data_IF_328037725107
#
_entry.id   IF_328037725107
#
_cell.length_a   1.000
_cell.length_b   1.000
_cell.length_c   1.000
_cell.angle_alpha   90.00
_cell.angle_beta   90.00
_cell.angle_gamma   90.00
#
_symmetry.space_group_name_H-M   'P 1'
#
loop_
_entity.id
_entity.type
_entity.pdbx_description
1 polymer ?
#
# COMPACT_ATOMS: atom_id res chain seq x y z
N UNK A 1 -23.38 -0.04 13.45
CA UNK A 1 -23.53 1.26 12.83
C UNK A 1 -23.08 1.36 11.28
N UNK A 2 -24.33 1.49 10.63
CA UNK A 2 -24.01 1.33 9.11
C UNK A 2 -23.42 2.96 8.07
N UNK A 3 -23.00 2.51 7.34
CA UNK A 3 -22.54 3.49 6.51
C UNK A 3 -23.43 4.65 6.56
N UNK A 4 -23.12 6.13 6.30
CA UNK A 4 -23.72 7.41 6.03
C UNK A 4 -24.50 7.08 4.60
N UNK A 5 -25.46 7.56 4.29
CA UNK A 5 -26.21 7.55 3.40
C UNK A 5 -25.10 7.71 1.80
N UNK A 6 -24.70 8.98 1.96
CA UNK A 6 -23.37 9.65 0.49
C UNK A 6 -22.62 8.33 0.41
N UNK A 7 -22.22 7.40 1.31
CA UNK A 7 -20.90 6.79 1.35
C UNK A 7 -21.93 5.15 1.16
N UNK A 8 -22.69 5.24 1.32
CA UNK A 8 -23.90 3.36 0.78
C UNK A 8 -24.06 3.81 -0.59
N UNK A 9 -24.59 5.05 -1.18
CA UNK A 9 -25.07 5.35 -2.23
C UNK A 9 -23.70 5.32 -3.35
N UNK A 10 -22.41 5.47 -2.93
CA UNK A 10 -21.43 5.64 -3.70
C UNK A 10 -20.71 4.06 -3.49
N UNK A 11 -21.00 3.36 -2.70
CA UNK A 11 -20.42 1.93 -2.57
C UNK A 11 -21.47 1.39 -3.95
N UNK A 12 -22.35 1.64 -3.69
CA UNK A 12 -24.08 0.63 -4.44
C UNK A 12 -23.49 1.89 -6.16
N UNK A 13 -23.36 2.50 -5.93
CA UNK A 13 -22.99 2.92 -7.74
C UNK A 13 -21.81 2.42 -8.66
N UNK A 14 -20.78 2.03 -7.73
CA UNK A 14 -19.84 0.99 -8.00
C UNK A 14 -20.28 -0.37 -8.09
N UNK A 15 -21.31 -0.75 -7.76
CA UNK A 15 -21.64 -2.45 -7.19
C UNK A 15 -20.79 -2.60 -6.61
N UNK A 16 -19.68 -2.67 -5.41
CA UNK A 16 -19.79 -2.89 -3.93
C UNK A 16 -20.72 -3.12 -3.40
N UNK A 17 -20.30 -3.75 -2.09
CA UNK A 17 -20.83 -4.02 -0.44
C UNK A 17 -19.74 -4.04 0.18
N UNK A 18 -20.06 -2.97 1.26
CA UNK A 18 -18.79 -2.75 2.42
C UNK A 18 -18.14 -3.74 3.37
N UNK A 19 -17.40 -3.99 3.18
CA UNK A 19 -16.81 -5.39 4.07
C UNK A 19 -16.72 -5.54 5.28
N UNK A 20 -16.99 -6.49 6.05
CA UNK A 20 -17.40 -6.35 7.66
C UNK A 20 -16.15 -5.61 8.34
N UNK A 21 -15.14 -5.40 8.08
CA UNK A 21 -13.41 -5.21 8.22
C UNK A 21 -13.37 -3.64 8.28
N UNK A 22 -14.11 -3.47 7.05
CA UNK A 22 -14.37 -1.52 6.94
C UNK A 22 -15.55 -1.22 7.69
N UNK A 23 -16.34 -1.69 8.28
CA UNK A 23 -17.27 -1.14 9.05
C UNK A 23 -17.29 -1.17 10.47
N UNK A 24 -16.17 -2.80 10.74
CA UNK A 24 -15.65 -2.62 12.24
C UNK A 24 -14.69 -1.62 12.23
N UNK A 25 -13.75 -1.04 11.24
CA UNK A 25 -13.00 0.24 11.86
C UNK A 25 -13.92 1.30 11.92
N UNK A 26 -15.12 1.47 11.02
CA UNK A 26 -15.99 2.93 11.38
C UNK A 26 -16.47 2.77 12.67
N UNK A 27 -16.62 1.61 13.20
CA UNK A 27 -16.95 1.34 14.63
C UNK A 27 -15.80 1.82 15.85
N UNK A 28 -15.00 1.07 15.27
CA UNK A 28 -13.96 2.04 16.55
C UNK A 28 -13.23 3.21 16.38
N UNK A 29 -13.26 3.58 15.19
CA UNK A 29 -13.03 5.00 15.01
C UNK A 29 -13.94 6.30 15.64
N UNK A 30 -15.53 5.88 15.62
CA UNK A 30 -16.48 6.47 16.56
C UNK A 30 -15.99 6.60 17.87
N UNK A 31 -15.44 5.40 18.56
CA UNK A 31 -14.96 4.93 19.54
C UNK A 31 -13.72 5.96 20.06
N UNK A 32 -13.22 6.17 19.44
CA UNK A 32 -11.84 6.67 19.56
C UNK A 32 -10.91 5.53 19.57
N UNK A 33 -11.08 4.36 19.05
CA UNK A 33 -10.00 3.75 19.41
C UNK A 33 -9.03 3.26 18.47
N UNK A 34 -7.38 2.97 18.98
CA UNK A 34 -6.40 2.03 17.91
C UNK A 34 -6.89 0.97 17.81
N UNK A 35 -6.43 0.73 15.84
CA UNK A 35 -6.90 -0.73 15.96
C UNK A 35 -5.83 -1.24 14.74
N UNK A 36 -5.25 -2.76 14.59
CA UNK A 36 -4.96 -2.85 13.86
C UNK A 36 -5.83 -4.02 13.05
N UNK A 37 -5.78 -3.87 11.68
CA UNK A 37 -5.85 -4.40 10.17
C UNK A 37 -5.16 -4.99 9.73
N UNK A 38 -5.37 -6.41 9.82
CA UNK A 38 -4.85 -7.27 9.20
C UNK A 38 -5.97 -8.46 8.26
N UNK A 39 -5.69 -8.07 7.01
CA UNK A 39 -6.52 -8.64 5.93
C UNK A 39 -5.56 -8.93 4.26
N UNK A 40 -5.66 -9.44 3.34
CA UNK A 40 -4.89 -9.98 2.34
C UNK A 40 -4.53 -8.88 1.47
N UNK A 41 -3.72 -8.69 0.57
CA UNK A 41 -4.01 -7.82 -0.11
C UNK A 41 -5.15 -8.06 -1.37
N UNK A 42 -5.52 -6.80 -2.08
CA UNK A 42 -6.85 -6.70 -2.21
C UNK A 42 -8.04 -6.57 -1.88
N UNK A 43 -7.69 -7.10 -0.42
CA UNK A 43 -8.74 -6.86 0.46
C UNK A 43 -9.41 -5.75 0.63
N UNK A 44 -8.99 -4.73 0.17
CA UNK A 44 -9.55 -3.14 0.56
C UNK A 44 -9.46 -2.56 1.66
N UNK A 45 -8.27 -2.91 2.20
CA UNK A 45 -7.33 -2.19 3.38
C UNK A 45 -7.63 -0.97 3.27
N UNK A 46 -6.55 -0.66 2.49
CA UNK A 46 -6.58 0.98 1.98
C UNK A 46 -7.68 2.01 2.30
N UNK A 47 -9.06 1.57 1.22
CA UNK A 47 -10.04 1.78 2.05
C UNK A 47 -10.73 1.68 3.20
N UNK A 48 -10.29 0.84 3.79
CA UNK A 48 -10.97 0.27 5.15
C UNK A 48 -10.56 1.45 6.21
N UNK A 49 -9.01 2.20 5.58
CA UNK A 49 -8.20 2.59 6.45
C UNK A 49 -8.36 4.40 6.76
N UNK A 50 -9.04 5.05 4.78
CA UNK A 50 -9.57 5.90 5.01
C UNK A 50 -11.31 6.49 5.35
N UNK A 51 -11.86 5.35 5.17
CA UNK A 51 -13.40 5.54 5.67
C UNK A 51 -14.16 6.56 6.76
N UNK A 52 -13.28 5.91 8.05
CA UNK A 52 -13.45 6.27 9.09
C UNK A 52 -12.88 7.93 9.36
N UNK A 53 -12.22 8.78 8.51
CA UNK A 53 -11.65 9.83 8.58
C UNK A 53 -11.86 10.70 7.25
N UNK A 54 -12.79 10.23 6.30
CA UNK A 54 -13.52 10.46 5.21
C UNK A 54 -15.08 11.04 6.10
N UNK A 55 -15.62 10.13 6.63
CA UNK A 55 -16.89 10.18 7.03
C UNK A 55 -16.63 11.32 8.65
N UNK A 56 -16.14 11.39 9.44
CA UNK A 56 -15.88 12.25 10.27
C UNK A 56 -15.17 13.85 9.65
N UNK A 57 -14.62 13.83 8.88
CA UNK A 57 -14.52 14.95 7.80
C UNK A 57 -15.88 15.55 7.54
N UNK A 58 -16.81 14.59 6.92
CA UNK A 58 -17.90 15.11 6.21
C UNK A 58 -18.90 15.24 7.21
N UNK A 59 -18.93 14.83 8.12
CA UNK A 59 -19.89 14.86 9.35
C UNK A 59 -19.57 16.53 9.62
N UNK A 60 -18.28 16.54 10.46
CA UNK A 60 -17.76 17.94 10.42
C UNK A 60 -18.09 19.21 10.06
N UNK A 61 -17.67 18.91 8.82
CA UNK A 61 -18.07 20.02 7.59
C UNK A 61 -20.01 20.44 7.79
N UNK A 62 -20.49 19.00 7.64
CA UNK A 62 -22.12 19.14 7.39
C UNK A 62 -22.54 19.74 8.75
N UNK A 63 -22.08 19.19 9.80
CA UNK A 63 -22.16 20.12 11.06
C UNK A 63 -21.88 21.54 11.02
N UNK A 64 -20.92 22.48 10.06
CA UNK A 64 -20.88 23.64 10.07
C UNK A 64 -19.42 23.83 11.76
N UNK A 65 -19.17 22.73 11.87
CA UNK A 65 -18.31 22.87 12.96
C UNK A 65 -16.70 22.67 12.58
N UNK A 66 -16.35 22.78 11.12
CA UNK A 66 -14.90 22.81 10.77
C UNK A 66 -14.61 24.36 10.63
N UNK A 67 -14.61 25.59 11.57
CA UNK A 67 -14.08 26.66 11.97
C UNK A 67 -13.21 27.20 10.95
N UNK A 68 -11.95 26.01 11.14
CA UNK A 68 -10.52 26.72 10.07
C UNK A 68 -11.02 26.36 8.64
N UNK A 69 -11.64 25.25 8.26
CA UNK A 69 -11.80 25.19 6.45
C UNK A 69 -13.02 26.29 6.50
N UNK A 70 -13.86 26.98 7.29
CA UNK A 70 -14.42 27.47 6.91
C UNK A 70 -14.14 29.44 6.78
N UNK A 71 -12.41 29.52 7.35
CA UNK A 71 -11.94 30.64 7.55
C UNK A 71 -10.64 30.55 6.34
N UNK A 72 -10.63 29.40 5.43
CA UNK A 72 -9.48 29.11 4.73
C UNK A 72 -8.18 28.66 5.14
N UNK A 73 -8.24 28.78 6.85
CA UNK A 73 -7.28 27.94 7.21
C UNK A 73 -7.56 26.31 7.32
N UNK A 74 -6.15 25.28 6.68
CA UNK A 74 -6.05 24.20 6.72
C UNK A 74 -5.96 23.42 7.70
N UNK A 75 -6.16 22.36 8.42
CA UNK A 75 -6.18 21.77 9.54
C UNK A 75 -5.77 20.37 9.38
N UNK A 76 -4.41 19.98 9.96
CA UNK A 76 -4.36 18.23 9.09
C UNK A 76 -5.22 17.22 10.66
N UNK A 77 -6.09 16.31 9.63
CA UNK A 77 -6.79 15.60 10.35
C UNK A 77 -6.33 14.32 9.83
N UNK A 78 -5.88 13.66 9.50
CA UNK A 78 -5.08 12.78 9.26
C UNK A 78 -3.87 12.19 8.45
N UNK A 79 -3.11 11.61 8.87
CA UNK A 79 -1.59 11.54 8.59
C UNK A 79 -1.98 10.14 7.98
N UNK A 80 -0.96 9.72 6.66
CA UNK A 80 -0.84 8.53 5.84
C UNK A 80 0.21 8.43 5.99
N UNK A 81 0.90 7.00 6.65
CA UNK A 81 2.62 6.96 6.29
C UNK A 81 2.76 5.41 5.73
N UNK A 82 3.73 5.30 4.58
CA UNK A 82 3.54 4.46 3.48
C UNK A 82 4.82 3.77 3.58
N UNK A 83 5.48 2.75 3.38
CA UNK A 83 7.08 2.52 3.51
C UNK A 83 7.77 2.97 2.35
N UNK A 84 6.79 3.63 1.02
CA UNK A 84 7.67 3.91 -0.39
C UNK A 84 7.00 5.37 -0.69
N UNK A 85 7.74 5.84 -1.40
CA UNK A 85 7.60 6.86 -2.15
C UNK A 85 6.59 7.10 -3.28
N UNK A 86 6.46 5.88 -4.02
CA UNK A 86 5.78 5.30 -5.00
C UNK A 86 4.05 4.99 -4.66
N UNK A 87 4.30 4.54 -3.39
CA UNK A 87 2.83 3.79 -2.56
C UNK A 87 2.24 5.06 -2.63
N UNK A 88 2.87 5.72 -1.66
CA UNK A 88 2.09 7.47 -1.43
C UNK A 88 1.42 8.17 -2.70
N UNK A 89 2.00 7.67 -4.07
CA UNK A 89 1.17 8.61 -5.21
C UNK A 89 0.37 7.98 -5.60
N UNK A 90 0.29 6.33 -5.56
CA UNK A 90 -0.72 5.12 -5.51
C UNK A 90 -1.99 5.36 -4.84
N UNK A 91 -1.51 5.48 -3.61
CA UNK A 91 -2.61 5.60 -2.51
C UNK A 91 -3.44 7.05 -2.86
N UNK A 92 -2.81 8.04 -3.33
CA UNK A 92 -3.14 9.53 -3.20
C UNK A 92 -4.38 9.18 -4.62
N UNK A 93 -4.27 8.86 -5.49
CA UNK A 93 -4.90 8.40 -6.59
C UNK A 93 -6.32 7.81 -6.02
N UNK A 94 -6.13 6.63 -4.87
CA UNK A 94 -7.11 5.87 -4.48
C UNK A 94 -7.81 6.54 -3.66
N UNK A 95 -7.53 7.27 -2.72
CA UNK A 95 -7.68 8.71 -2.19
C UNK A 95 -8.67 9.22 -3.17
N UNK A 96 -8.07 9.88 -3.77
CA UNK A 96 -9.16 11.48 -4.53
C UNK A 96 -10.10 10.87 -5.56
N UNK A 97 -9.95 9.84 -5.81
CA UNK A 97 -11.15 9.05 -6.27
C UNK A 97 -12.66 9.09 -5.67
N UNK A 98 -12.68 8.52 -4.77
CA UNK A 98 -13.90 8.80 -4.05
C UNK A 98 -14.15 10.04 -3.17
N UNK A 99 -12.73 10.74 -2.97
CA UNK A 99 -13.78 12.18 -2.74
C UNK A 99 -14.12 12.96 -3.87
N UNK A 100 -13.41 12.79 -5.04
CA UNK A 100 -14.17 13.44 -6.83
C UNK A 100 -15.56 13.05 -6.82
N UNK A 101 -15.76 11.49 -6.75
CA UNK A 101 -17.16 10.92 -7.01
C UNK A 101 -17.51 11.22 -6.46
N UNK A 102 -17.92 11.22 -4.96
CA UNK A 102 -18.89 12.10 -3.68
C UNK A 102 -18.71 13.31 -3.61
N UNK A 103 -17.78 14.02 -4.23
CA UNK A 103 -17.71 15.36 -4.22
C UNK A 103 -17.69 16.02 -2.82
N UNK A 104 -16.89 15.23 -1.99
CA UNK A 104 -16.22 15.89 -0.75
C UNK A 104 -15.53 16.64 -0.56
N UNK A 105 -15.99 17.63 0.13
CA UNK A 105 -15.08 18.91 0.24
C UNK A 105 -13.64 18.65 1.67
N UNK A 106 -12.58 17.82 1.27
CA UNK A 106 -11.54 17.49 1.60
C UNK A 106 -10.29 17.45 1.05
N UNK A 107 -9.56 17.92 1.38
CA UNK A 107 -8.06 18.16 0.60
C UNK A 107 -6.80 17.12 1.44
N UNK A 108 -6.29 16.39 0.12
CA UNK A 108 -5.67 15.28 0.49
C UNK A 108 -3.82 15.61 -0.67
N UNK A 109 -2.89 16.17 0.49
CA UNK A 109 -1.81 15.75 -0.46
C UNK A 109 -0.95 14.65 0.30
N UNK A 110 0.48 14.90 -0.92
CA UNK A 110 1.38 13.79 -0.60
C UNK A 110 2.50 15.20 -0.37
N UNK A 111 3.56 14.48 0.64
CA UNK A 111 4.50 15.16 1.20
C UNK A 111 5.98 13.77 1.36
N UNK A 112 6.50 14.03 0.23
CA UNK A 112 7.48 12.92 0.36
C UNK A 112 9.25 13.88 -0.49
N UNK A 113 10.46 13.09 -0.12
CA UNK A 113 11.38 13.81 -0.41
C UNK A 113 11.61 14.33 -1.48
N UNK A 114 10.97 14.34 -2.82
CA UNK A 114 10.93 14.68 -4.10
C UNK A 114 9.71 15.87 -3.41
N UNK A 115 9.18 16.03 -2.85
CA UNK A 115 7.99 17.30 -3.06
C UNK A 115 8.98 18.62 -3.09
N UNK A 116 8.99 19.66 -3.85
CA UNK A 116 9.19 20.81 -3.75
C UNK A 116 9.26 21.53 -2.62
N UNK A 117 10.13 22.28 -2.36
CA UNK A 117 10.67 23.08 -0.83
C UNK A 117 9.58 24.27 -0.82
N UNK A 118 9.00 25.28 -2.36
CA UNK A 118 7.38 26.28 -2.22
C UNK A 118 6.39 24.76 -1.39
N UNK A 119 5.98 24.20 -1.85
CA UNK A 119 5.37 23.01 -1.69
C UNK A 119 5.17 22.90 -0.07
N UNK A 120 6.39 21.98 0.01
CA UNK A 120 5.92 21.74 1.79
C UNK A 120 5.96 22.91 3.02
N UNK A 121 6.57 24.47 2.05
CA UNK A 121 6.30 25.61 3.28
C UNK A 121 4.65 26.00 3.19
N UNK A 122 3.90 25.87 1.70
CA UNK A 122 2.45 26.40 2.14
C UNK A 122 2.00 24.81 2.85
N UNK A 123 2.42 23.44 2.80
CA UNK A 123 1.53 22.60 3.64
C UNK A 123 1.72 23.43 5.06
N UNK A 124 2.48 24.03 5.81
CA UNK A 124 2.98 23.62 6.64
C UNK A 124 2.04 24.95 7.43
N UNK A 125 1.79 25.71 6.61
CA UNK A 125 1.18 27.25 6.32
C UNK A 125 -0.11 26.88 6.44
N UNK A 126 -0.79 26.24 5.46
CA UNK A 126 -2.00 25.82 5.34
C UNK A 126 -1.99 24.04 5.07
N UNK A 127 -2.32 23.49 6.40
CA UNK A 127 -2.03 21.88 6.54
C UNK A 127 -3.30 21.48 5.47
N UNK A 128 -3.16 20.23 4.30
CA UNK A 128 -4.03 19.84 3.97
C UNK A 128 -5.17 18.73 5.16
N UNK A 129 -6.00 18.24 5.28
CA UNK A 129 -7.24 17.61 5.82
C UNK A 129 -6.08 15.88 5.95
N UNK A 130 -5.72 15.62 4.66
CA UNK A 130 -4.77 14.38 4.99
C UNK A 130 -3.64 14.14 4.21
N UNK A 131 -2.96 14.05 5.08
CA UNK A 131 -1.19 14.15 4.29
C UNK A 131 -0.59 12.31 3.96
N UNK A 132 -0.50 12.47 3.09
CA UNK A 132 0.65 10.97 2.66
C UNK A 132 1.97 11.45 2.78
N UNK A 133 2.50 10.36 3.27
CA UNK A 133 3.64 10.41 3.80
C UNK A 133 4.53 9.49 3.75
N UNK A 134 6.19 9.06 3.97
CA UNK A 134 6.82 8.75 4.47
C UNK A 134 7.65 8.56 6.00
N UNK A 135 8.17 7.80 6.80
CA UNK A 135 8.99 8.12 7.64
C UNK A 135 9.95 8.97 8.21
N UNK A 136 10.87 9.26 6.93
CA UNK A 136 11.63 9.78 6.65
C UNK A 136 11.25 11.62 7.04
N UNK A 137 10.13 11.70 5.84
CA UNK A 137 9.26 12.87 5.81
C UNK A 137 8.71 12.85 7.10
N UNK A 138 8.20 12.20 7.75
CA UNK A 138 7.79 12.81 9.20
C UNK A 138 8.66 13.22 10.24
N UNK A 139 9.98 12.28 10.30
CA UNK A 139 10.85 12.74 10.98
C UNK A 139 11.65 14.46 10.53
N UNK A 140 11.64 14.44 9.41
CA UNK A 140 11.70 16.10 9.29
C UNK A 140 10.27 17.31 9.60
N UNK A 141 8.91 16.66 9.50
CA UNK A 141 8.21 17.43 10.10
C UNK A 141 8.09 17.49 11.65
N UNK A 142 8.54 16.51 11.78
CA UNK A 142 8.30 16.25 13.63
C UNK A 142 9.65 17.49 14.05
N UNK A 143 10.57 17.75 12.87
CA UNK A 143 11.92 18.80 13.47
C UNK A 143 12.10 20.25 13.36
N UNK A 144 10.36 20.49 12.95
CA UNK A 144 10.07 22.09 12.95
C UNK A 144 9.42 22.69 13.92
N UNK A 145 9.93 23.59 14.25
CA UNK A 145 9.61 24.61 15.63
C UNK A 145 8.04 24.37 15.46
N UNK A 146 7.45 24.59 14.51
CA UNK A 146 6.27 24.67 14.68
C UNK A 146 5.08 23.55 14.59
N UNK A 147 5.83 22.81 15.11
CA UNK A 147 5.18 21.10 14.95
C UNK A 147 3.97 20.71 15.77
N UNK A 148 3.97 21.26 17.26
CA UNK A 148 2.82 21.38 18.11
C UNK A 148 1.96 21.95 17.29
N UNK A 149 1.50 22.72 16.89
CA UNK A 149 0.73 23.61 15.81
C UNK A 149 0.40 23.14 14.85
N UNK A 150 1.25 22.22 13.84
CA UNK A 150 1.14 21.19 13.30
C UNK A 150 -0.10 20.51 13.12
N UNK A 151 0.14 19.63 14.41
CA UNK A 151 -0.10 18.62 14.39
C UNK A 151 -1.30 18.93 15.54
N UNK A 152 -1.94 19.85 16.23
CA UNK A 152 -2.59 19.71 17.34
C UNK A 152 -4.22 19.61 17.22
N UNK A 153 -4.41 19.42 15.76
CA UNK A 153 -5.72 18.54 15.24
C UNK A 153 -6.10 17.62 14.98
N UNK A 154 -4.55 16.85 14.70
CA UNK A 154 -4.97 15.27 14.06
C UNK A 154 -5.70 14.05 15.33
N UNK A 155 -6.13 13.45 14.50
CA UNK A 155 -6.98 12.78 14.90
C UNK A 155 -6.66 11.34 14.58
N UNK A 156 -6.08 10.97 13.12
CA UNK A 156 -5.58 9.72 12.96
C UNK A 156 -4.64 9.38 12.43
N UNK A 157 -3.60 8.09 12.62
CA UNK A 157 -2.36 8.31 12.25
C UNK A 157 -2.80 6.91 11.35
N UNK A 158 -1.94 6.52 10.22
CA UNK A 158 -2.58 5.27 9.65
C UNK A 158 -1.27 4.89 8.97
N UNK A 159 -0.65 3.63 10.03
CA UNK A 159 0.44 3.18 9.23
C UNK A 159 0.11 1.95 8.20
N UNK A 160 0.71 2.37 6.86
CA UNK A 160 0.54 1.42 5.41
C UNK A 160 1.53 0.23 5.82
N UNK A 161 1.21 -0.92 5.74
CA UNK A 161 2.32 -2.40 5.29
C UNK A 161 3.17 -2.34 6.90
N UNK A 162 2.37 -2.07 8.20
CA UNK A 162 2.85 -2.03 9.03
C UNK A 162 4.05 -3.16 9.45
N UNK A 163 3.46 -4.16 9.02
CA UNK A 163 4.23 -5.52 9.36
C UNK A 163 6.16 -5.15 8.28
N UNK A 164 5.84 -4.57 7.67
CA UNK A 164 7.33 -4.16 6.87
C UNK A 164 8.28 -3.30 8.20
N UNK A 165 7.47 -2.81 8.84
CA UNK A 165 8.13 -1.56 9.95
C UNK A 165 8.79 -2.61 10.79
N UNK A 166 7.66 -3.50 11.36
CA UNK A 166 8.07 -4.15 12.98
C UNK A 166 9.52 -4.39 13.44
N UNK A 167 10.40 -5.09 12.09
CA UNK A 167 11.79 -6.03 12.63
C UNK A 167 12.78 -4.98 12.26
N UNK A 168 12.21 -3.29 11.71
CA UNK A 168 13.37 -2.50 11.29
C UNK A 168 14.08 -1.61 11.83
N UNK A 169 15.16 -1.26 10.94
CA UNK A 169 15.43 -0.07 12.11
C UNK A 169 15.01 1.14 11.77
N UNK A 170 14.64 0.86 10.34
CA UNK A 170 13.77 2.16 9.77
C UNK A 170 12.06 2.37 10.94
N UNK A 171 11.78 1.09 10.94
CA UNK A 171 10.63 0.65 11.90
C UNK A 171 11.02 1.15 13.41
N UNK A 172 11.91 1.12 13.88
CA UNK A 172 12.20 1.28 15.75
C UNK A 172 12.22 2.98 15.28
N UNK A 173 12.75 3.77 13.91
CA UNK A 173 12.83 5.27 14.03
C UNK A 173 11.68 5.63 13.94
N UNK A 174 10.04 5.15 12.72
CA UNK A 174 9.19 5.16 12.83
C UNK A 174 8.08 5.36 14.34
N UNK A 175 8.32 4.51 15.47
CA UNK A 175 8.15 4.16 16.38
C UNK A 175 8.30 5.17 17.32
N UNK A 176 9.46 5.80 17.58
CA UNK A 176 9.88 7.14 18.10
C UNK A 176 9.41 8.45 17.44
N UNK A 177 9.06 8.15 16.09
CA UNK A 177 7.81 9.50 15.64
C UNK A 177 6.38 9.30 15.82
N UNK A 178 5.94 8.21 15.93
CA UNK A 178 4.55 8.41 16.33
C UNK A 178 4.59 8.17 18.14
N UNK A 179 5.22 7.94 18.80
CA UNK A 179 5.72 7.77 20.13
C UNK A 179 5.22 9.55 20.46
N UNK A 180 6.21 10.27 19.51
CA UNK A 180 6.30 12.38 19.56
C UNK A 180 4.91 12.25 19.12
N UNK A 181 4.20 11.86 18.19
CA UNK A 181 2.61 12.41 17.72
C UNK A 181 1.95 12.49 18.93
N UNK A 182 1.70 10.98 19.58
CA UNK A 182 1.08 10.69 20.56
C UNK A 182 0.94 11.58 21.84
N UNK A 183 2.42 12.25 21.63
CA UNK A 183 2.49 13.03 23.05
C UNK A 183 2.39 14.39 22.51
N UNK A 184 2.12 14.70 21.31
CA UNK A 184 1.76 16.23 20.82
C UNK A 184 0.09 16.39 20.99
N UNK A 185 0.04 15.10 20.21
CA UNK A 185 -1.71 15.47 20.08
C UNK A 185 -2.56 13.73 20.47
N UNK A 186 -2.59 14.25 21.69
CA UNK A 186 -3.16 13.05 22.67
C UNK A 186 -4.37 12.35 22.68
N UNK A 187 -5.02 12.68 21.61
CA UNK A 187 -6.81 11.94 20.76
C UNK A 187 -6.77 11.56 19.62
N UNK A 188 -5.31 11.39 18.99
CA UNK A 188 -5.11 10.55 17.86
C UNK A 188 -5.15 9.23 18.54
N UNK A 189 -5.92 8.66 17.42
CA UNK A 189 -6.15 6.94 17.22
C UNK A 189 -5.12 6.52 16.02
N UNK A 190 -4.36 5.66 16.52
CA UNK A 190 -3.59 4.97 15.41
C UNK A 190 -4.35 3.46 14.76
N UNK A 191 -4.17 3.90 13.91
CA UNK A 191 -4.60 2.69 12.95
C UNK A 191 -3.78 1.92 11.78
N UNK A 192 -2.93 0.26 12.68
CA UNK A 192 -2.36 -0.32 11.31
C UNK A 192 -3.22 -1.21 9.65
N UNK A 193 -2.33 -0.89 9.07
CA UNK A 193 -2.77 -1.92 7.79
C UNK A 193 -1.67 -2.70 7.38
N UNK A 194 -2.28 -3.94 7.60
CA UNK A 194 -1.50 -5.19 7.70
C UNK A 194 -1.27 -6.26 6.57
N UNK A 195 -0.78 -7.03 5.97
CA UNK A 195 -0.80 -8.04 5.51
C UNK A 195 -1.31 -9.23 6.38
N UNK A 196 -0.98 -10.41 5.89
CA UNK A 196 -1.14 -11.72 6.99
C UNK A 196 0.08 -11.81 7.56
N UNK A 197 -0.15 -12.10 9.06
CA UNK A 197 1.30 -12.14 9.61
C UNK A 197 0.98 -13.13 10.77
N UNK A 198 2.16 -13.89 11.28
CA UNK A 198 2.71 -14.71 12.23
C UNK A 198 2.64 -14.31 13.67
N UNK A 199 2.33 -13.22 13.76
CA UNK A 199 2.27 -12.45 15.25
C UNK A 199 1.75 -11.17 15.45
N UNK A 200 0.30 -11.44 15.29
CA UNK A 200 -0.89 -10.41 15.35
C UNK A 200 -0.63 -9.37 16.52
N UNK A 201 -0.44 -9.88 17.65
CA UNK A 201 -0.56 -9.28 19.04
C UNK A 201 0.64 -8.43 19.47
N UNK A 202 1.83 -8.92 18.50
CA UNK A 202 3.50 -8.11 18.74
C UNK A 202 3.19 -7.25 17.94
N UNK A 203 2.63 -7.09 16.42
CA UNK A 203 1.68 -6.17 15.31
C UNK A 203 1.19 -5.12 16.26
N UNK A 204 0.36 -5.49 16.97
CA UNK A 204 -0.55 -4.56 17.18
C UNK A 204 0.33 -3.93 18.77
N UNK A 205 0.89 -4.08 19.28
CA UNK A 205 1.64 -3.27 20.75
C UNK A 205 2.79 -2.76 20.17
N UNK A 206 3.00 -2.66 18.52
CA UNK A 206 3.86 -1.53 17.99
C UNK A 206 3.01 -0.20 17.90
N UNK A 207 1.53 -0.53 17.64
CA UNK A 207 0.99 0.69 17.58
C UNK A 207 0.17 1.44 19.33
N UNK A 208 0.74 0.37 20.17
CA UNK A 208 0.41 0.94 22.17
C UNK A 208 1.08 1.88 22.33
N UNK A 209 0.62 3.22 22.44
CA UNK A 209 1.76 4.00 22.61
C UNK A 209 1.71 5.17 23.86
N UNK A 210 0.54 4.69 24.12
CA UNK A 210 0.08 5.52 25.39
C UNK A 210 -0.04 4.06 26.99
N UNK A 211 0.15 4.34 27.61
CA UNK A 211 -0.27 3.33 29.07
C UNK A 211 -1.61 3.44 29.08
N UNK A 212 -2.33 1.42 29.35
CA UNK A 212 -3.70 1.69 29.24
C UNK A 212 -4.51 1.59 27.70
N UNK A 213 -3.66 1.67 26.84
CA UNK A 213 -4.31 1.72 25.55
C UNK A 213 -4.54 0.34 24.88
N UNK A 214 -5.71 -0.29 24.45
CA UNK A 214 -5.82 -1.36 23.92
C UNK A 214 -6.23 -1.33 22.14
N UNK A 215 -5.14 -1.78 21.37
CA UNK A 215 -5.25 -2.03 20.28
C UNK A 215 -6.30 -3.30 19.83
N UNK A 216 -6.99 -2.56 19.05
CA UNK A 216 -8.36 -3.89 18.53
C UNK A 216 -7.59 -4.15 17.72
N UNK A 217 -7.85 -5.65 17.15
CA UNK A 217 -7.36 -6.12 16.21
C UNK A 217 -8.43 -6.77 15.09
N UNK A 218 -8.65 -6.18 13.90
CA UNK A 218 -9.52 -7.02 12.86
C UNK A 218 -9.05 -7.61 11.82
N UNK A 219 -10.31 -8.56 11.87
CA UNK A 219 -9.29 -9.31 10.70
C UNK A 219 -10.48 -8.99 9.60
N UNK A 220 -9.68 -9.33 8.02
CA UNK A 220 -10.38 -9.09 7.22
C UNK A 220 -10.47 -10.66 6.39
N UNK A 221 -11.72 -10.60 5.53
CA UNK A 221 -12.17 -11.99 5.23
C UNK A 221 -10.83 -12.49 4.41
N UNK A 222 -10.70 -13.81 4.75
CA UNK A 222 -9.32 -14.95 4.23
C UNK A 222 -9.75 -15.01 2.74
N UNK A 223 -8.38 -14.37 2.18
CA UNK A 223 -8.57 -14.60 0.69
C UNK A 223 -8.81 -16.14 0.19
N UNK A 224 -8.75 -15.92 -1.23
CA UNK A 224 -8.95 -17.58 -1.79
C UNK A 224 -7.46 -18.39 -1.41
N UNK A 225 -7.48 -19.49 -1.29
CA UNK A 225 -6.40 -20.01 -1.20
C UNK A 225 -5.11 -20.04 -2.64
N UNK A 226 -3.96 -19.35 -2.56
CA UNK A 226 -3.12 -19.79 -3.33
C UNK A 226 -2.80 -20.91 -4.25
N UNK A 227 -2.82 -21.23 -5.29
CA UNK A 227 -2.29 -22.51 -6.14
C UNK A 227 -1.17 -21.94 -6.00
N UNK A 228 0.32 -22.97 -5.38
CA UNK A 228 1.31 -22.79 -5.58
C UNK A 228 2.11 -23.96 -6.01
N UNK A 229 2.48 -23.89 -7.13
CA UNK A 229 3.44 -25.55 -7.72
C UNK A 229 5.18 -24.68 -8.09
N UNK A 230 5.89 -25.77 -7.96
CA UNK A 230 6.97 -26.00 -8.31
C UNK A 230 7.28 -25.95 -9.55
N UNK A 231 7.73 -25.03 -10.37
CA UNK A 231 8.32 -25.41 -12.08
C UNK A 231 9.36 -26.34 -11.67
N UNK A 232 9.71 -27.52 -12.47
CA UNK A 232 10.20 -28.73 -12.08
C UNK A 232 10.98 -28.33 -13.50
N UNK A 233 12.46 -27.90 -13.37
CA UNK A 233 13.13 -27.55 -14.80
C UNK A 233 13.93 -29.18 -15.08
N UNK A 234 13.83 -29.20 -16.51
CA UNK A 234 14.48 -30.45 -16.94
C UNK A 234 15.84 -30.44 -16.84
N UNK A 235 16.32 -29.17 -17.11
CA UNK A 235 17.97 -29.06 -17.04
C UNK A 235 18.49 -29.22 -15.37
N UNK A 236 19.80 -30.04 -15.67
CA UNK A 236 20.28 -30.19 -14.66
C UNK A 236 21.06 -28.71 -13.66
N UNK A 237 20.74 -28.57 -12.74
CA UNK A 237 21.09 -28.02 -11.42
C UNK A 237 22.82 -27.41 -12.06
N UNK A 238 23.10 -26.54 -12.64
CA UNK A 238 24.37 -26.14 -12.79
C UNK A 238 25.07 -25.69 -11.31
N UNK A 239 26.20 -26.31 -11.28
CA UNK A 239 26.86 -26.41 -9.92
C UNK A 239 27.34 -24.69 -9.33
N UNK A 240 27.14 -23.82 -9.87
CA UNK A 240 27.21 -22.42 -9.71
C UNK A 240 25.70 -21.71 -10.05
N UNK A 241 24.64 -22.13 -9.85
CA UNK A 241 23.21 -21.64 -9.83
C UNK A 241 22.43 -21.44 -9.17
N UNK A 242 22.63 -20.38 -8.66
CA UNK A 242 21.62 -19.87 -7.32
C UNK A 242 20.47 -18.40 -8.61
N UNK A 243 20.79 -18.70 -9.68
CA UNK A 243 20.13 -17.73 -10.53
C UNK A 243 18.99 -18.07 -11.05
N UNK A 244 19.07 -19.06 -11.54
CA UNK A 244 17.90 -20.39 -12.08
C UNK A 244 17.62 -19.40 -13.21
N UNK A 245 18.93 -19.67 -14.13
CA UNK A 245 18.86 -19.57 -15.61
C UNK A 245 18.60 -20.68 -16.18
N UNK A 246 18.57 -21.74 -15.76
CA UNK A 246 18.15 -22.92 -16.48
C UNK A 246 16.74 -23.42 -16.32
N UNK A 247 15.74 -22.35 -16.05
CA UNK A 247 14.49 -22.51 -16.07
C UNK A 247 13.77 -21.59 -16.82
N UNK A 248 14.48 -20.98 -17.62
CA UNK A 248 14.02 -19.68 -18.24
C UNK A 248 12.97 -19.94 -19.83
N UNK A 249 13.59 -21.68 -20.62
CA UNK A 249 12.69 -21.53 -21.12
C UNK A 249 11.56 -23.04 -20.33
N UNK A 250 11.21 -22.77 -19.41
CA UNK A 250 9.93 -23.12 -18.96
C UNK A 250 9.10 -22.19 -18.53
N UNK A 251 9.82 -21.25 -17.75
CA UNK A 251 9.03 -19.84 -17.79
C UNK A 251 8.82 -19.16 -18.74
N UNK A 252 9.56 -19.02 -19.86
CA UNK A 252 8.49 -18.82 -21.19
C UNK A 252 7.57 -19.74 -21.56
N UNK A 253 7.82 -20.85 -21.48
CA UNK A 253 6.44 -21.68 -21.51
C UNK A 253 5.36 -21.22 -20.81
N UNK A 254 5.25 -21.13 -19.86
CA UNK A 254 4.06 -20.77 -18.52
C UNK A 254 3.84 -19.33 -19.02
N UNK A 255 4.81 -18.09 -19.22
CA UNK A 255 4.10 -17.19 -19.50
C UNK A 255 3.49 -17.05 -21.05
N UNK A 256 3.65 -17.91 -21.69
CA UNK A 256 2.92 -17.97 -23.20
C UNK A 256 1.56 -18.49 -22.95
N UNK A 257 1.04 -19.21 -21.75
CA UNK A 257 0.08 -19.95 -21.37
C UNK A 257 -0.79 -18.66 -20.34
N UNK A 258 -0.35 -17.27 -20.42
CA UNK A 258 -1.10 -16.94 -19.54
C UNK A 258 -1.11 -15.37 -20.07
N UNK A 259 -2.19 -14.48 -19.74
CA UNK A 259 -2.57 -13.62 -20.22
C UNK A 259 -1.33 -12.27 -19.58
N UNK A 260 -1.21 -12.15 -18.28
CA UNK A 260 0.07 -11.46 -17.67
C UNK A 260 0.28 -11.78 -16.49
N UNK A 261 1.92 -11.74 -16.56
CA UNK A 261 2.72 -12.41 -16.05
C UNK A 261 3.61 -11.81 -15.01
N UNK A 262 3.64 -11.75 -13.90
CA UNK A 262 4.74 -10.89 -13.01
C UNK A 262 6.06 -12.10 -13.05
N UNK A 263 7.39 -12.06 -13.28
CA UNK A 263 8.44 -12.62 -12.76
C UNK A 263 9.33 -12.50 -11.87
N UNK A 264 9.17 -12.04 -10.54
CA UNK A 264 9.84 -11.51 -9.44
C UNK A 264 11.14 -12.53 -9.23
N UNK A 265 12.22 -11.92 -9.41
CA UNK A 265 13.66 -12.13 -8.75
C UNK A 265 14.41 -11.42 -7.81
N UNK A 266 15.55 -12.20 -7.29
CA UNK A 266 16.22 -11.17 -5.52
C UNK A 266 17.00 -10.17 -6.20
N UNK A 267 17.39 -9.90 -7.40
CA UNK A 267 18.87 -9.40 -7.85
C UNK A 267 18.49 -8.62 -9.06
N UNK A 268 19.16 -7.13 -9.11
CA UNK A 268 18.99 -6.53 -10.50
C UNK A 268 19.97 -7.59 -11.43
N UNK A 269 21.04 -8.08 -10.76
CA UNK A 269 21.62 -8.84 -12.24
C UNK A 269 20.71 -9.47 -12.39
N UNK A 270 19.97 -10.66 -11.82
CA UNK A 270 19.30 -11.64 -12.14
C UNK A 270 17.63 -11.13 -12.73
N UNK A 271 17.56 -10.12 -12.81
CA UNK A 271 16.48 -9.30 -13.95
C UNK A 271 16.79 -9.48 -14.70
N UNK A 272 17.76 -8.77 -15.25
CA UNK A 272 18.43 -8.46 -16.41
C UNK A 272 19.10 -9.57 -17.35
N UNK A 273 19.36 -10.44 -16.40
CA UNK A 273 20.13 -11.84 -17.47
C UNK A 273 18.45 -12.71 -17.52
N UNK A 274 17.85 -12.32 -16.41
CA UNK A 274 16.30 -13.40 -16.89
C UNK A 274 15.34 -12.49 -17.86
N UNK A 275 15.52 -11.03 -18.32
CA UNK A 275 14.81 -10.77 -18.92
C UNK A 275 15.50 -10.88 -20.46
N UNK A 276 17.35 -10.59 -20.32
CA UNK A 276 17.76 -10.96 -21.67
C UNK A 276 17.27 -12.83 -21.85
N UNK A 277 17.49 -13.68 -21.18
CA UNK A 277 17.19 -15.01 -21.68
C UNK A 277 15.87 -15.01 -22.21
N UNK A 278 15.04 -14.20 -21.71
CA UNK A 278 13.54 -14.58 -22.23
C UNK A 278 13.25 -13.70 -23.50
N UNK A 279 13.99 -12.74 -23.94
CA UNK A 279 14.08 -12.16 -24.86
C UNK A 279 14.59 -12.73 -26.25
N UNK A 280 15.67 -13.81 -25.99
CA UNK A 280 16.29 -14.57 -26.92
C UNK A 280 15.21 -15.31 -27.12
N UNK A 281 14.45 -16.10 -26.37
CA UNK A 281 13.83 -17.10 -26.69
C UNK A 281 11.95 -16.58 -27.54
N UNK A 282 11.75 -15.15 -27.04
CA UNK A 282 10.76 -14.14 -27.27
C UNK A 282 10.97 -14.50 -29.58
N UNK A 283 10.50 -15.82 -29.83
CA UNK A 283 9.83 -16.36 -31.48
C UNK A 283 8.34 -15.32 -31.61
N UNK A 284 7.72 -15.49 -30.60
CA UNK A 284 6.37 -15.03 -30.78
C UNK A 284 6.29 -13.60 -30.57
N UNK A 285 7.21 -12.56 -30.39
CA UNK A 285 6.80 -11.33 -30.00
C UNK A 285 6.16 -10.65 -28.87
N UNK A 286 6.04 -11.50 -27.90
CA UNK A 286 5.52 -11.30 -26.60
C UNK A 286 6.08 -9.82 -25.96
N UNK A 287 5.15 -9.27 -25.36
CA UNK A 287 5.36 -7.50 -24.97
C UNK A 287 6.10 -8.44 -23.46
N UNK A 288 7.33 -8.24 -23.29
CA UNK A 288 8.25 -8.26 -22.24
C UNK A 288 8.78 -7.11 -21.67
N UNK A 289 8.49 -6.59 -20.49
CA UNK A 289 9.02 -5.52 -20.06
C UNK A 289 9.97 -5.87 -18.53
N UNK A 290 10.92 -4.75 -18.09
CA UNK A 290 12.09 -5.32 -17.45
C UNK A 290 11.80 -3.97 -16.60
N UNK A 291 11.73 -4.63 -14.75
CA UNK A 291 10.99 -3.19 -14.12
C UNK A 291 12.67 -3.37 -12.71
N UNK A 292 13.41 -2.62 -12.67
CA UNK A 292 14.06 -2.53 -10.77
C UNK A 292 14.40 -1.32 -10.54
N UNK A 293 15.00 -0.89 -9.87
CA UNK A 293 15.04 0.30 -9.03
C UNK A 293 16.33 1.12 -9.52
N UNK A 294 17.37 0.71 -10.67
CA UNK A 294 18.31 1.26 -10.88
C UNK A 294 17.45 1.68 -12.78
N UNK A 295 16.94 1.24 -13.20
CA UNK A 295 15.91 2.57 -14.53
C UNK A 295 15.97 3.59 -14.02
N UNK A 296 16.24 4.27 -15.48
CA UNK A 296 15.22 5.93 -15.55
C UNK A 296 14.14 5.92 -14.97
N UNK A 297 13.77 6.67 -14.18
CA UNK A 297 12.09 6.93 -13.77
C UNK A 297 11.64 6.70 -15.21
N UNK A 298 12.12 7.85 -16.21
CA UNK A 298 10.86 7.25 -17.50
C UNK A 298 10.68 6.25 -18.11
N UNK A 299 11.61 5.25 -17.96
CA UNK A 299 11.46 3.67 -18.45
C UNK A 299 10.49 3.07 -17.66
N UNK A 300 10.77 3.16 -15.86
CA UNK A 300 9.93 2.36 -14.84
C UNK A 300 8.72 2.39 -15.32
N UNK A 301 8.11 4.33 -15.78
CA UNK A 301 6.53 4.93 -15.51
C UNK A 301 6.26 4.77 -17.33
N UNK A 302 6.99 4.10 -18.14
CA UNK A 302 6.61 3.47 -19.11
C UNK A 302 5.98 1.93 -19.04
N UNK A 303 6.94 1.22 -18.45
CA UNK A 303 6.69 -0.31 -17.89
C UNK A 303 5.40 -0.28 -16.81
N UNK A 304 5.16 0.44 -16.26
CA UNK A 304 3.79 0.41 -15.37
C UNK A 304 2.88 1.06 -16.00
N UNK A 305 2.96 2.11 -16.82
CA UNK A 305 1.79 2.72 -17.77
C UNK A 305 1.20 1.22 -18.45
N UNK A 306 2.24 0.73 -19.37
CA UNK A 306 1.94 -0.47 -19.98
C UNK A 306 1.36 -1.64 -19.53
N UNK A 307 1.86 -1.97 -18.15
CA UNK A 307 0.99 -3.23 -17.23
C UNK A 307 -0.32 -2.74 -16.67
N UNK A 308 -0.54 -1.36 -16.67
CA UNK A 308 -1.75 -1.06 -16.16
C UNK A 308 -2.99 -0.84 -16.99
N UNK A 309 -2.34 -0.82 -18.44
CA UNK A 309 -3.58 -0.58 -19.73
C UNK A 309 -3.12 -2.50 -20.26
N UNK A 310 -2.44 -3.27 -19.61
CA UNK A 310 -3.19 -4.70 -20.25
C UNK A 310 -2.36 -4.77 -21.57
N UNK A 311 -0.65 -4.54 -21.79
CA UNK A 311 -0.41 -4.32 -23.10
C UNK A 311 0.84 -5.20 -22.65
N UNK A 312 1.38 -5.53 -21.54
CA UNK A 312 2.50 -6.55 -21.33
C UNK A 312 2.16 -7.99 -21.30
N UNK A 313 2.62 -8.84 -21.76
CA UNK A 313 2.75 -10.27 -21.36
C UNK A 313 3.25 -10.81 -20.05
N UNK A 314 4.62 -9.94 -20.08
CA UNK A 314 5.22 -10.31 -18.82
C UNK A 314 5.98 -9.23 -18.15
N UNK A 315 6.34 -9.31 -16.87
CA UNK A 315 7.22 -8.40 -16.54
C UNK A 315 8.20 -8.79 -15.27
N UNK A 316 9.44 -8.98 -15.82
CA UNK A 316 10.65 -9.00 -14.86
C UNK A 316 10.75 -8.13 -14.16
N UNK A 317 10.88 -8.66 -12.37
CA UNK A 317 10.72 -7.37 -11.61
C UNK A 317 11.57 -8.05 -10.57
N UNK A 318 12.54 -7.23 -9.21
CA UNK A 318 12.56 -6.83 -8.54
C UNK A 318 11.79 -6.63 -7.26
N UNK A 319 12.10 -6.31 -5.95
CA UNK A 319 11.27 -5.72 -5.19
C UNK A 319 10.44 -4.73 -5.65
N UNK A 320 10.98 -4.05 -6.50
CA UNK A 320 10.19 -2.44 -6.92
C UNK A 320 8.42 -2.85 -7.06
N UNK A 321 7.93 -4.00 -7.55
CA UNK A 321 6.76 -4.28 -7.71
C UNK A 321 6.00 -5.09 -6.63
N UNK A 322 7.05 -5.43 -5.28
CA UNK A 322 6.47 -5.90 -4.37
C UNK A 322 5.22 -5.51 -3.59
N UNK A 323 4.78 -3.78 -3.99
CA UNK A 323 4.58 -3.24 -3.09
C UNK A 323 3.27 -2.09 -3.91
N UNK A 324 2.34 -2.18 -3.53
CA UNK A 324 1.02 -1.41 -3.61
C UNK A 324 0.52 -0.56 -5.02
N UNK A 325 0.88 -1.15 -6.42
CA UNK A 325 0.53 -0.65 -7.43
C UNK A 325 -0.84 -1.87 -7.95
N UNK A 326 -1.63 -0.98 -8.10
CA UNK A 326 -2.63 -2.06 -8.78
C UNK A 326 -2.60 -2.13 -10.35
N UNK A 327 -2.13 -3.65 -10.43
CA UNK A 327 -0.96 -3.56 -11.93
C UNK A 327 -2.05 -4.30 -12.90
N UNK A 328 -3.74 -4.07 -12.92
CA UNK A 328 -5.08 -4.54 -13.75
C UNK A 328 -4.94 -6.19 -13.15
N UNK A 329 -5.39 -7.23 -14.54
CA UNK A 329 -5.63 -8.27 -14.28
C UNK A 329 -3.82 -9.14 -14.57
N UNK A 330 -3.15 -9.53 -13.36
CA UNK A 330 -2.12 -10.44 -13.38
C UNK A 330 -2.67 -11.61 -12.94
N UNK A 331 -2.79 -12.39 -13.77
CA UNK A 331 -3.12 -13.38 -13.58
C UNK A 331 -2.16 -14.55 -12.98
N UNK A 332 -0.78 -14.40 -13.06
CA UNK A 332 0.34 -15.68 -12.62
C UNK A 332 1.34 -14.50 -12.07
N UNK A 333 1.66 -15.13 -11.15
CA UNK A 333 3.26 -14.97 -10.11
C UNK A 333 4.18 -15.53 -10.47
N UNK A 334 5.17 -15.52 -10.77
CA UNK A 334 6.39 -16.44 -10.97
C UNK A 334 7.41 -16.04 -9.82
N UNK A 335 7.90 -16.74 -9.33
CA UNK A 335 9.32 -16.34 -8.29
C UNK A 335 10.53 -17.68 -8.85
N UNK A 336 11.81 -16.78 -9.37
CA UNK A 336 13.16 -17.05 -9.78
C UNK A 336 13.74 -16.94 -8.08
N UNK A 337 14.21 -18.23 -7.70
CA UNK A 337 14.86 -18.57 -6.70
C UNK A 337 14.07 -18.71 -5.84
N UNK A 338 15.17 -18.22 -4.44
CA UNK A 338 14.36 -18.44 -3.09
C UNK A 338 13.78 -17.24 -2.55
N UNK A 339 12.43 -16.76 -2.32
CA UNK A 339 12.32 -15.74 -1.76
C UNK A 339 13.19 -15.06 -0.07
N UNK A 340 13.15 -14.02 -0.09
CA UNK A 340 14.04 -13.45 1.48
C UNK A 340 12.50 -13.31 2.48
N UNK A 341 12.39 -14.86 2.76
CA UNK A 341 11.16 -15.03 3.57
C UNK A 341 9.69 -15.11 3.21
N UNK A 342 9.14 -15.72 4.16
CA UNK A 342 7.38 -16.27 3.72
C UNK A 342 6.66 -15.02 3.34
N UNK A 343 7.21 -14.01 4.32
CA UNK A 343 6.08 -12.56 4.04
C UNK A 343 5.93 -12.05 2.70
N UNK A 344 7.26 -12.29 2.07
CA UNK A 344 7.73 -11.47 0.77
C UNK A 344 6.81 -12.17 0.00
N UNK A 345 6.66 -14.04 0.21
CA UNK A 345 6.43 -14.78 -0.83
C UNK A 345 4.76 -14.42 -1.01
N UNK A 346 4.15 -14.09 -0.43
CA UNK A 346 2.96 -13.78 0.13
C UNK A 346 2.54 -12.70 -0.37
N UNK A 347 3.67 -11.75 -0.25
CA UNK A 347 3.13 -10.21 -0.83
C UNK A 347 2.92 -10.27 -2.16
N UNK A 348 4.04 -11.61 -2.83
CA UNK A 348 3.81 -11.58 -4.50
C UNK A 348 2.71 -12.35 -4.95
N UNK A 349 2.64 -13.42 -4.00
CA UNK A 349 1.34 -14.14 -4.19
C UNK A 349 0.38 -13.53 -4.36
N UNK A 350 0.15 -12.57 -3.44
CA UNK A 350 -1.00 -11.65 -3.76
C UNK A 350 -1.09 -9.96 -4.89
N UNK A 351 0.20 -10.37 -5.58
CA UNK A 351 -0.44 -10.14 -7.19
C UNK A 351 -1.34 -9.83 -7.92
N UNK A 352 -0.88 -11.56 -7.91
CA UNK A 352 -1.83 -12.20 -9.01
C UNK A 352 -3.58 -12.34 -8.54
N UNK A 353 -4.18 -11.90 -9.53
CA UNK A 353 -5.91 -12.03 -9.23
C UNK A 353 -6.62 -10.82 -8.29
N UNK A 354 -6.09 -9.76 -8.10
CA UNK A 354 -6.34 -8.61 -8.01
C UNK A 354 -8.05 -8.65 -7.57
N UNK A 355 -8.92 -8.66 -8.50
CA UNK A 355 -9.99 -9.05 -8.71
C UNK A 355 -10.95 -9.91 -7.44
N UNK A 356 -11.65 -9.78 -6.51
CA UNK A 356 -12.26 -10.35 -5.81
C UNK A 356 -13.36 -11.33 -6.26
N UNK A 357 -13.64 -11.76 -7.82
CA UNK A 357 -14.75 -12.20 -8.37
C UNK A 357 -14.07 -13.75 -9.21
N UNK A 358 -13.15 -13.80 -9.24
CA UNK A 358 -12.30 -15.55 -9.96
C UNK A 358 -11.48 -15.98 -8.99
N UNK A 359 -11.59 -17.39 -9.19
CA UNK A 359 -10.79 -18.28 -8.61
C UNK A 359 -9.49 -17.99 -8.90
N UNK A 360 -8.79 -17.41 -8.09
CA UNK A 360 -6.95 -17.15 -8.18
C UNK A 360 -6.25 -18.58 -8.50
N UNK A 361 -6.22 -18.83 -9.84
CA UNK A 361 -4.52 -19.38 -10.22
C UNK A 361 -3.66 -18.78 -9.42
N UNK A 362 -2.85 -18.78 -9.01
CA UNK A 362 -1.32 -18.03 -8.22
C UNK A 362 -0.50 -19.05 -8.35
#
# INVERSE_FOLDING_TARGET
MGLPDLFSRWFHSRGWAPRRHQLDLIALAARGKSALLIAPTGGGKTLAGFLPSLIELTERRQAGQDLAHAKGKGELHTLYISPLKALATDIRRNLEVPIAEMQLPVRAESRTGDTPQSRRIRQRERPPDFLLTTPESLALLLSYPDTARFFANLRCVIVDELHTFATSKRGHHLALCLARLAALAPQTRFVGLSATVADPPGLADYLRLRDNETVEIVHGEPGAAPNVSIIDAQDRLPWGGHMAQHAVPEVYNIIRQHKTSIVFVNTRAQAELTFDGLWRLNDENLAIGLHHGSLAIEQRRKVEAAMAAGKLRAVVATSSLDLGIDWGNVDLVIQMGAPKGVSRLMQRIGRANHSSTSPAVR
#
